data_IF_525183603438
#
_entry.id   IF_525183603438
#
_cell.length_a   1.000
_cell.length_b   1.000
_cell.length_c   1.000
_cell.angle_alpha   90.00
_cell.angle_beta   90.00
_cell.angle_gamma   90.00
#
_symmetry.space_group_name_H-M   'P 1'
#
loop_
_entity.id
_entity.type
_entity.pdbx_description
1 polymer ?
#
# COMPACT_ATOMS: atom_id res chain seq x y z
N UNK A 1 26.64 35.83 25.28
CA UNK A 1 26.44 35.08 24.10
C UNK A 1 26.10 33.28 24.47
N UNK A 2 25.28 33.45 25.32
CA UNK A 2 24.66 31.76 25.80
C UNK A 2 22.87 32.12 25.30
N UNK A 3 22.15 33.08 24.85
CA UNK A 3 20.72 32.85 24.53
C UNK A 3 20.20 32.78 22.75
N UNK A 4 21.49 32.97 22.08
CA UNK A 4 21.42 32.54 20.78
C UNK A 4 21.55 31.18 20.37
N UNK A 5 22.04 29.78 20.99
CA UNK A 5 22.01 28.87 20.99
C UNK A 5 20.78 27.62 20.90
N UNK A 6 19.71 28.64 21.96
CA UNK A 6 18.80 27.79 22.81
C UNK A 6 17.49 28.44 21.34
N UNK A 7 17.58 28.87 21.04
CA UNK A 7 16.50 29.53 19.30
C UNK A 7 16.70 28.24 18.46
N UNK A 8 17.79 27.93 17.74
CA UNK A 8 18.18 27.30 16.76
C UNK A 8 17.63 25.31 17.26
N UNK A 9 17.93 25.22 19.05
CA UNK A 9 17.63 23.74 18.75
C UNK A 9 15.90 23.54 18.75
N UNK A 10 15.16 24.73 19.22
CA UNK A 10 14.02 24.40 18.91
C UNK A 10 12.96 24.65 18.11
N UNK A 11 13.86 24.97 16.68
CA UNK A 11 13.16 25.12 15.34
C UNK A 11 13.58 23.78 14.33
N UNK A 12 14.74 22.99 14.86
CA UNK A 12 14.85 21.72 14.30
C UNK A 12 13.93 21.01 14.84
N UNK A 13 13.24 20.92 15.78
CA UNK A 13 12.66 20.32 16.35
C UNK A 13 10.65 20.25 15.91
N UNK A 14 10.32 21.19 15.83
CA UNK A 14 9.52 21.46 14.93
C UNK A 14 8.96 21.32 13.51
N UNK A 15 9.92 21.77 12.85
CA UNK A 15 9.99 20.63 12.02
C UNK A 15 9.48 19.52 11.23
N UNK A 16 10.54 18.60 12.33
CA UNK A 16 10.53 17.00 12.35
C UNK A 16 9.25 16.36 12.57
N UNK A 17 8.05 17.13 13.41
CA UNK A 17 6.76 16.92 13.89
C UNK A 17 5.45 17.47 12.66
N UNK A 18 6.43 18.39 12.06
CA UNK A 18 5.33 18.65 10.95
C UNK A 18 5.26 17.82 9.73
N UNK A 19 6.56 16.89 9.77
CA UNK A 19 6.24 16.09 8.46
C UNK A 19 5.61 15.04 9.08
N UNK A 20 5.83 14.86 10.06
CA UNK A 20 5.11 12.91 10.73
C UNK A 20 3.96 13.37 10.86
N UNK A 21 2.92 14.23 11.05
CA UNK A 21 1.60 14.52 11.06
C UNK A 21 0.61 14.03 9.61
N UNK A 22 1.89 14.34 8.53
CA UNK A 22 1.11 14.57 7.44
C UNK A 22 1.36 12.63 6.40
N UNK A 23 1.48 12.22 7.28
CA UNK A 23 1.46 10.37 7.30
C UNK A 23 0.64 9.73 8.49
N UNK A 24 -0.89 9.96 7.24
CA UNK A 24 -2.06 9.50 8.07
C UNK A 24 -2.91 8.69 6.88
N UNK A 25 -2.96 7.16 6.97
CA UNK A 25 -3.23 6.16 5.75
C UNK A 25 -2.28 6.10 4.54
N UNK A 26 -2.63 5.77 3.41
CA UNK A 26 -1.97 5.47 2.13
C UNK A 26 -1.14 6.96 1.75
N UNK A 27 -0.10 6.91 1.75
CA UNK A 27 0.74 7.48 0.99
C UNK A 27 1.32 7.71 0.35
N UNK A 28 1.74 8.13 -0.96
CA UNK A 28 2.50 7.51 -1.74
C UNK A 28 3.34 9.04 -1.43
N UNK A 29 4.82 8.84 -1.54
CA UNK A 29 5.73 10.03 -1.36
C UNK A 29 6.89 9.65 -2.53
N UNK A 30 6.91 10.04 -3.99
CA UNK A 30 7.34 10.17 -5.19
C UNK A 30 9.00 10.83 -4.84
N UNK A 31 9.39 10.95 -3.99
CA UNK A 31 10.55 11.91 -3.55
C UNK A 31 11.34 11.98 -2.15
N UNK A 32 11.16 11.36 -1.44
CA UNK A 32 11.41 10.87 -0.06
C UNK A 32 11.87 9.82 0.44
N UNK A 33 13.21 9.26 0.61
CA UNK A 33 13.95 8.13 1.23
C UNK A 33 13.07 8.25 2.48
N UNK A 34 12.10 7.41 2.83
CA UNK A 34 11.48 6.78 3.85
C UNK A 34 12.71 6.44 4.71
N UNK A 35 13.77 5.63 4.55
CA UNK A 35 14.64 5.45 5.44
C UNK A 35 15.33 6.49 6.09
N UNK A 36 15.59 7.65 5.83
CA UNK A 36 15.84 9.36 6.01
C UNK A 36 15.09 9.66 7.27
N UNK A 37 13.90 9.76 6.90
CA UNK A 37 13.17 10.14 7.52
C UNK A 37 12.14 9.55 8.68
N UNK A 38 12.11 8.16 8.29
CA UNK A 38 11.19 7.12 9.55
C UNK A 38 12.34 6.24 10.32
N UNK A 39 12.15 6.38 11.86
CA UNK A 39 12.64 5.47 12.44
C UNK A 39 12.85 4.14 12.26
N UNK A 40 13.33 3.63 11.60
CA UNK A 40 13.38 2.00 10.74
C UNK A 40 13.93 1.31 12.12
N UNK A 41 13.08 0.34 11.77
CA UNK A 41 13.83 -1.19 13.01
C UNK A 41 13.94 -2.31 11.92
N UNK A 42 15.08 -2.95 12.51
CA UNK A 42 15.40 -4.23 11.61
C UNK A 42 14.42 -4.87 11.98
N UNK A 43 13.29 -5.05 13.03
CA UNK A 43 12.59 -6.22 13.47
C UNK A 43 11.30 -5.60 14.19
N UNK A 44 10.17 -6.42 14.50
CA UNK A 44 8.92 -6.18 14.73
C UNK A 44 9.01 -6.54 16.18
N UNK A 45 10.39 -7.20 17.07
CA UNK A 45 10.42 -8.21 17.80
C UNK A 45 9.68 -9.12 17.95
N UNK A 46 8.95 -9.37 17.39
CA UNK A 46 8.10 -10.72 16.98
C UNK A 46 8.28 -11.66 15.54
N UNK A 47 9.65 -12.80 15.93
CA UNK A 47 10.11 -13.65 14.58
C UNK A 47 9.21 -14.39 13.38
N UNK A 48 7.90 -14.27 14.20
CA UNK A 48 6.73 -14.94 13.51
C UNK A 48 5.99 -13.63 12.59
N UNK A 49 5.71 -12.48 12.62
CA UNK A 49 5.35 -11.12 12.23
C UNK A 49 6.51 -11.00 11.25
N UNK A 50 8.01 -10.87 11.44
CA UNK A 50 9.03 -10.77 11.07
C UNK A 50 8.78 -11.45 9.48
N UNK A 51 9.39 -12.94 9.60
CA UNK A 51 8.89 -14.07 9.07
C UNK A 51 7.74 -13.94 7.93
N UNK A 52 6.01 -13.62 8.23
CA UNK A 52 5.29 -13.03 7.43
C UNK A 52 5.09 -12.55 6.68
N UNK A 53 5.88 -10.89 7.00
CA UNK A 53 5.28 -10.21 6.05
C UNK A 53 7.19 -10.22 5.15
N UNK A 54 8.02 -10.68 5.56
CA UNK A 54 8.70 -11.05 4.23
C UNK A 54 8.13 -11.86 3.62
N UNK A 55 7.95 -13.27 3.94
CA UNK A 55 7.31 -13.65 3.19
C UNK A 55 5.94 -13.60 2.14
N UNK A 56 5.11 -12.80 2.51
CA UNK A 56 3.86 -12.42 1.98
C UNK A 56 4.55 -11.07 0.83
N UNK A 57 5.71 -10.35 1.36
CA UNK A 57 5.79 -9.47 0.87
C UNK A 57 6.25 -10.03 -1.12
N UNK A 58 7.78 -10.90 -0.79
CA UNK A 58 7.81 -11.85 -1.75
C UNK A 58 6.88 -12.35 -2.53
N UNK A 59 5.56 -13.05 -1.89
CA UNK A 59 4.49 -13.67 -2.45
C UNK A 59 3.69 -12.51 -3.32
N UNK A 60 3.37 -11.73 -2.78
CA UNK A 60 2.68 -9.98 -3.87
C UNK A 60 3.74 -9.57 -4.91
N UNK A 61 4.92 -9.16 -4.50
CA UNK A 61 6.07 -8.73 -5.65
C UNK A 61 6.01 -9.64 -6.83
N UNK A 62 6.31 -11.08 -6.47
CA UNK A 62 5.85 -12.29 -7.31
C UNK A 62 4.92 -12.21 -7.97
N UNK A 63 3.40 -11.98 -7.52
CA UNK A 63 1.95 -11.98 -8.05
C UNK A 63 2.02 -10.73 -9.02
N UNK A 64 2.45 -9.64 -8.46
CA UNK A 64 2.31 -8.39 -9.42
C UNK A 64 3.20 -7.62 -10.22
N UNK A 65 4.69 -8.75 -10.09
CA UNK A 65 5.62 -8.17 -10.90
C UNK A 65 6.41 -6.99 -10.57
N UNK A 66 6.57 -6.97 -9.29
CA UNK A 66 7.24 -6.29 -8.40
C UNK A 66 8.13 -6.21 -7.63
N UNK A 67 9.82 -5.92 -7.66
CA UNK A 67 10.50 -6.43 -7.13
C UNK A 67 10.71 -5.45 -5.54
N UNK A 68 9.94 -5.28 -4.75
CA UNK A 68 9.46 -4.39 -3.77
C UNK A 68 10.64 -4.51 -2.54
N UNK A 69 10.89 -3.69 -1.70
CA UNK A 69 11.65 -3.03 -0.42
C UNK A 69 10.32 -3.39 0.45
N UNK A 70 11.13 -3.96 1.97
CA UNK A 70 9.71 -3.80 2.60
C UNK A 70 11.04 -3.27 3.64
N UNK A 71 10.62 -2.05 4.61
CA UNK A 71 11.13 -1.83 5.91
C UNK A 71 9.96 -1.53 7.00
N UNK A 72 10.37 -1.32 8.40
CA UNK A 72 9.86 -1.61 9.32
C UNK A 72 10.38 0.20 10.24
N UNK A 73 9.42 0.75 10.80
CA UNK A 73 9.63 1.61 11.88
C UNK A 73 9.09 1.31 12.89
N UNK A 74 9.58 2.33 13.74
CA UNK A 74 8.89 2.68 15.09
C UNK A 74 8.17 3.56 15.06
N UNK A 75 6.88 3.11 14.98
CA UNK A 75 5.48 4.21 14.47
C UNK A 75 5.06 4.77 15.90
N UNK A 76 5.47 4.10 17.50
CA UNK A 76 4.85 5.15 18.24
C UNK A 76 4.65 6.52 18.81
N UNK A 77 5.75 7.18 18.22
CA UNK A 77 6.06 8.41 18.36
C UNK A 77 4.94 9.41 17.18
N UNK A 78 4.15 8.71 16.38
CA UNK A 78 2.89 9.28 15.54
C UNK A 78 1.78 9.08 16.50
N UNK A 79 0.69 10.01 16.50
CA UNK A 79 -0.82 9.11 16.72
C UNK A 79 -1.36 8.85 16.49
N UNK A 80 -1.70 7.91 14.90
CA UNK A 80 -1.78 7.28 14.14
C UNK A 80 -0.95 6.15 13.90
N UNK A 81 -0.78 4.67 13.95
CA UNK A 81 -0.16 3.71 13.05
C UNK A 81 -0.37 3.60 11.34
N UNK A 82 0.59 3.63 10.56
CA UNK A 82 1.04 4.19 9.48
C UNK A 82 1.63 3.19 8.68
N UNK A 83 1.40 3.34 7.26
CA UNK A 83 1.90 2.47 6.01
C UNK A 83 2.02 3.46 5.01
N UNK A 84 3.29 3.30 4.86
CA UNK A 84 3.50 4.23 3.40
C UNK A 84 4.19 3.84 2.24
N UNK A 85 4.13 4.28 1.01
CA UNK A 85 5.22 4.02 -0.14
C UNK A 85 5.69 4.90 -0.81
N UNK A 86 6.90 4.29 -1.27
CA UNK A 86 7.62 5.21 -2.00
C UNK A 86 8.25 4.41 -2.96
N UNK A 87 8.84 5.43 -4.19
CA UNK A 87 9.41 5.15 -5.23
C UNK A 87 10.65 4.65 -5.22
N UNK A 88 11.54 5.18 -4.33
CA UNK A 88 13.06 5.62 -4.32
C UNK A 88 13.65 4.08 -3.69
N UNK A 89 14.23 3.48 -4.26
CA UNK A 89 14.54 2.25 -4.19
C UNK A 89 15.77 2.58 -3.09
N UNK A 90 15.27 2.22 -1.88
CA UNK A 90 16.28 1.99 -0.39
C UNK A 90 17.41 0.76 -0.21
N UNK A 91 16.26 -0.49 -0.75
CA UNK A 91 17.45 -1.39 -0.73
C UNK A 91 17.60 -2.04 -2.35
N UNK A 92 19.20 -1.33 -2.78
CA UNK A 92 19.69 -2.02 -4.08
C UNK A 92 18.72 -2.89 -5.34
N UNK A 93 18.44 -2.30 -5.93
CA UNK A 93 17.69 -2.94 -6.89
C UNK A 93 15.90 -3.16 -6.36
N UNK A 94 15.61 -2.52 -5.67
CA UNK A 94 14.01 -2.94 -5.93
C UNK A 94 13.27 -1.34 -6.52
N UNK A 95 12.03 -1.93 -7.36
CA UNK A 95 10.99 -1.19 -7.93
C UNK A 95 10.32 -0.06 -7.19
N UNK A 96 10.82 -0.40 -5.81
CA UNK A 96 9.89 0.78 -4.60
C UNK A 96 10.01 0.23 -3.74
N UNK A 97 10.29 0.68 -2.10
CA UNK A 97 9.53 0.84 -1.07
C UNK A 97 8.51 1.09 -0.04
N UNK A 98 7.79 -0.17 0.45
CA UNK A 98 6.82 0.16 1.52
C UNK A 98 7.79 -0.09 3.04
N UNK A 99 7.01 0.99 3.87
CA UNK A 99 7.51 1.27 5.08
C UNK A 99 6.28 0.75 5.98
N UNK A 100 6.17 0.00 6.85
CA UNK A 100 5.36 -0.61 7.38
C UNK A 100 5.64 -0.29 9.13
N UNK A 101 4.64 0.65 9.74
CA UNK A 101 4.69 0.72 11.44
C UNK A 101 4.61 -0.30 12.32
N UNK A 102 5.16 -0.32 13.28
CA UNK A 102 5.53 -1.57 13.88
C UNK A 102 4.13 -1.75 15.15
N UNK A 103 3.53 -0.66 15.08
CA UNK A 103 1.81 -0.74 16.02
C UNK A 103 0.69 -0.95 15.17
N UNK A 104 1.12 -0.51 13.90
CA UNK A 104 0.09 -0.50 12.89
C UNK A 104 0.06 -2.39 12.09
N UNK A 105 1.25 -2.95 12.25
CA UNK A 105 1.63 -4.76 11.87
C UNK A 105 0.32 -5.50 13.24
N UNK A 106 1.06 -4.82 14.73
CA UNK A 106 -0.17 -5.52 15.78
C UNK A 106 -1.49 -4.65 16.18
N UNK A 107 -2.06 -3.81 15.31
CA UNK A 107 -2.89 -3.69 15.03
C UNK A 107 -4.28 -4.53 14.36
N UNK A 108 -2.65 -5.16 12.90
CA UNK A 108 -3.64 -5.92 12.36
C UNK A 108 -3.62 -7.25 12.65
N UNK A 109 -2.79 -7.91 13.41
CA UNK A 109 -2.80 -9.02 14.20
C UNK A 109 -3.87 -9.20 15.30
N UNK A 110 -4.31 -7.83 16.56
CA UNK A 110 -4.98 -7.92 17.01
C UNK A 110 -6.58 -7.73 16.88
N UNK A 111 -6.80 -7.65 15.29
CA UNK A 111 -8.19 -7.49 14.61
C UNK A 111 -8.62 -8.60 13.96
N UNK A 112 -7.53 -9.48 13.56
CA UNK A 112 -7.94 -10.75 13.11
C UNK A 112 -7.34 -11.84 13.85
N UNK A 113 -6.94 -11.52 14.78
CA UNK A 113 -6.36 -12.90 15.70
C UNK A 113 -5.48 -13.48 14.87
N UNK A 114 -5.05 -13.53 13.50
CA UNK A 114 -3.81 -13.99 13.17
C UNK A 114 -3.29 -13.43 12.08
N UNK A 115 -2.97 -13.48 11.18
CA UNK A 115 -1.71 -13.31 10.08
C UNK A 115 -2.48 -12.85 8.88
N UNK A 116 -3.78 -13.16 8.51
CA UNK A 116 -4.31 -13.46 7.18
C UNK A 116 -4.63 -11.90 6.60
N UNK A 117 -4.46 -10.73 6.97
CA UNK A 117 -4.27 -9.39 6.74
C UNK A 117 -3.52 -8.78 6.46
N UNK A 118 -2.32 -9.03 6.82
CA UNK A 118 -1.08 -8.53 6.11
C UNK A 118 -0.91 -8.49 4.95
N UNK A 119 -0.79 -9.74 4.22
CA UNK A 119 -0.63 -9.89 2.80
C UNK A 119 -1.67 -9.36 1.88
N UNK A 120 -2.63 -8.53 2.38
CA UNK A 120 -3.89 -8.39 1.65
C UNK A 120 -3.58 -6.70 1.51
N UNK A 121 -3.06 -6.11 2.81
CA UNK A 121 -2.37 -4.52 3.16
C UNK A 121 -1.68 -4.54 2.17
N UNK A 122 -0.61 -5.40 2.08
CA UNK A 122 0.93 -5.61 1.44
C UNK A 122 0.71 -5.69 -0.20
N UNK A 123 -0.47 -5.97 -0.70
CA UNK A 123 -1.26 -6.34 -2.27
C UNK A 123 -1.48 -4.91 -2.14
N UNK A 124 -2.00 -4.72 -1.42
CA UNK A 124 -2.41 -2.82 -1.45
C UNK A 124 -1.26 -1.95 -2.13
N UNK A 125 -0.81 -1.85 -1.21
CA UNK A 125 0.82 -0.66 -0.77
C UNK A 125 1.39 -1.47 -2.01
N UNK A 126 1.72 -3.09 -2.44
CA UNK A 126 3.01 -3.20 -3.71
C UNK A 126 2.31 -2.36 -5.11
N UNK A 127 0.56 -2.68 -5.20
CA UNK A 127 -0.10 -2.49 -6.59
C UNK A 127 0.21 -0.60 -5.97
N UNK A 128 0.46 -0.02 -5.21
CA UNK A 128 0.27 1.89 -5.48
C UNK A 128 2.27 1.54 -6.31
N UNK A 129 2.92 1.05 -6.22
CA UNK A 129 4.34 0.82 -6.92
C UNK A 129 3.98 0.41 -8.30
N UNK A 130 3.41 -0.04 -8.44
CA UNK A 130 2.75 -0.98 -10.09
C UNK A 130 2.13 0.02 -10.61
N UNK A 131 1.23 0.87 -9.96
CA UNK A 131 0.55 1.89 -10.45
C UNK A 131 1.55 2.92 -10.66
N UNK A 132 2.50 4.01 -9.68
CA UNK A 132 3.27 4.23 -10.38
C UNK A 132 4.43 4.30 -11.00
N UNK A 133 4.87 2.64 -11.22
CA UNK A 133 5.85 2.22 -12.64
C UNK A 133 5.16 2.63 -13.62
N UNK A 134 3.72 1.97 -14.03
CA UNK A 134 3.35 1.75 -15.12
C UNK A 134 2.61 3.28 -15.59
N UNK A 135 2.21 4.33 -14.71
CA UNK A 135 1.43 5.50 -14.98
C UNK A 135 -0.21 4.91 -15.02
N UNK A 136 -0.20 4.25 -14.05
CA UNK A 136 -1.74 3.16 -14.68
C UNK A 136 -3.00 3.92 -14.01
N UNK A 137 -2.76 5.07 -13.60
CA UNK A 137 -4.11 5.98 -12.95
C UNK A 137 -3.37 7.85 -12.82
N UNK A 138 -4.30 8.69 -13.12
CA UNK A 138 -3.81 9.73 -13.15
C UNK A 138 -3.65 10.51 -11.75
N UNK A 139 -2.64 11.29 -11.12
CA UNK A 139 -1.99 11.22 -9.88
C UNK A 139 -3.32 11.82 -8.80
N UNK A 140 -4.33 11.79 -9.49
CA UNK A 140 -5.18 12.06 -8.42
C UNK A 140 -5.76 10.86 -7.60
N UNK A 141 -5.84 10.72 -6.05
CA UNK A 141 -5.57 9.92 -5.15
C UNK A 141 -7.00 8.75 -5.35
N UNK A 142 -8.10 9.28 -5.82
CA UNK A 142 -9.41 7.88 -6.14
C UNK A 142 -9.02 7.32 -7.02
N UNK A 143 -8.16 7.60 -8.07
CA UNK A 143 -8.23 6.41 -8.86
C UNK A 143 -7.21 5.28 -8.67
N UNK A 144 -5.83 5.70 -7.96
CA UNK A 144 -4.84 5.17 -7.18
C UNK A 144 -5.28 3.81 -6.16
N UNK A 145 -6.27 4.68 -5.30
CA UNK A 145 -6.48 3.77 -3.93
C UNK A 145 -7.69 2.87 -4.94
N UNK A 146 -8.47 2.85 -5.75
CA UNK A 146 -9.42 1.66 -6.40
C UNK A 146 -8.30 1.38 -6.90
N UNK A 147 -7.65 1.57 -7.83
CA UNK A 147 -6.61 0.66 -8.59
C UNK A 147 -5.86 -0.03 -7.45
N UNK A 148 -5.30 0.36 -6.92
CA UNK A 148 -4.62 -0.74 -5.09
C UNK A 148 -5.49 -1.76 -5.10
N UNK A 149 -6.96 -0.87 -4.81
CA UNK A 149 -7.90 -1.89 -3.88
C UNK A 149 -8.31 -3.31 -5.03
N UNK A 150 -8.52 -2.66 -6.72
CA UNK A 150 -8.69 -4.41 -7.90
C UNK A 150 -7.74 -5.15 -7.28
N UNK A 151 -6.17 -4.80 -7.32
CA UNK A 151 -4.94 -5.81 -7.61
C UNK A 151 -5.23 -6.37 -6.44
N UNK A 152 -5.51 -5.78 -4.97
CA UNK A 152 -4.96 -6.62 -3.94
C UNK A 152 -6.60 -7.18 -3.58
N UNK A 153 -7.92 -7.16 -4.32
CA UNK A 153 -8.78 -8.21 -4.91
C UNK A 153 -8.26 -9.21 -5.63
N UNK A 154 -7.71 -8.89 -6.49
CA UNK A 154 -6.99 -10.47 -7.41
C UNK A 154 -5.93 -10.88 -6.92
N UNK A 155 -4.88 -10.74 -5.84
CA UNK A 155 -4.17 -10.99 -4.84
C UNK A 155 -5.10 -12.21 -3.87
N UNK A 156 -5.97 -11.98 -3.45
CA UNK A 156 -6.90 -12.10 -2.70
C UNK A 156 -7.54 -13.45 -3.30
N UNK A 157 -8.18 -13.57 -4.54
CA UNK A 157 -8.36 -14.26 -5.02
C UNK A 157 -7.55 -15.52 -5.31
N UNK A 158 -6.52 -15.31 -6.03
CA UNK A 158 -4.76 -16.18 -6.11
C UNK A 158 -4.57 -16.58 -4.62
N UNK A 159 -4.42 -16.18 -4.08
CA UNK A 159 -4.11 -16.54 -2.55
C UNK A 159 -4.63 -17.53 -2.02
N UNK A 160 -6.44 -17.12 -2.02
CA UNK A 160 -7.39 -18.07 -1.77
C UNK A 160 -7.47 -19.95 -2.31
N UNK A 161 -6.36 -20.03 -3.28
CA UNK A 161 -6.30 -20.99 -3.79
C UNK A 161 -5.02 -21.64 -3.37
N UNK A 162 -4.21 -20.76 -2.82
CA UNK A 162 -3.24 -21.69 -2.56
C UNK A 162 -2.92 -21.98 -0.89
N UNK A 163 -3.73 -21.40 -0.08
CA UNK A 163 -4.11 -21.19 1.39
C UNK A 163 -5.24 -20.70 1.60
N UNK A 164 -5.69 -21.26 2.77
CA UNK A 164 -7.03 -20.33 3.72
C UNK A 164 -7.10 -19.06 3.58
N UNK A 165 -7.65 -18.24 3.21
CA UNK A 165 -7.96 -16.88 3.17
C UNK A 165 -9.16 -16.37 3.69
N UNK A 166 -9.64 -15.68 5.21
CA UNK A 166 -10.65 -15.28 5.07
C UNK A 166 -10.93 -14.16 4.44
N UNK A 167 -11.55 -14.25 3.44
CA UNK A 167 -12.09 -13.17 2.50
C UNK A 167 -13.30 -12.30 3.36
N UNK A 168 -14.24 -12.52 4.33
CA UNK A 168 -15.21 -11.53 4.78
C UNK A 168 -14.34 -10.84 5.87
N UNK A 169 -13.02 -11.33 6.34
CA UNK A 169 -12.36 -10.62 7.29
C UNK A 169 -11.49 -9.69 6.35
N UNK A 170 -11.38 -10.18 5.56
CA UNK A 170 -10.23 -8.68 4.34
C UNK A 170 -10.72 -7.97 3.79
N UNK A 171 -11.94 -8.12 3.44
CA UNK A 171 -13.06 -6.98 2.96
C UNK A 171 -13.32 -5.79 3.89
N UNK A 172 -13.85 -6.59 5.71
CA UNK A 172 -13.87 -5.53 6.40
C UNK A 172 -12.98 -4.54 7.11
N UNK A 173 -11.68 -5.76 6.75
CA UNK A 173 -10.25 -4.33 6.63
C UNK A 173 -10.55 -3.52 5.72
N UNK A 174 -10.12 -3.99 4.94
CA UNK A 174 -10.36 -2.71 3.52
C UNK A 174 -11.21 -1.42 3.59
N UNK A 175 -12.50 -2.07 4.04
CA UNK A 175 -13.53 -1.12 4.53
C UNK A 175 -13.24 -0.36 5.64
N UNK A 176 -12.53 -0.75 6.43
CA UNK A 176 -11.73 -0.06 7.89
C UNK A 176 -11.26 0.71 7.56
N UNK A 177 -9.75 0.74 7.48
CA UNK A 177 -8.63 1.55 6.63
C UNK A 177 -9.24 2.17 5.48
N UNK A 178 -10.51 2.45 4.47
CA UNK A 178 -11.45 3.32 4.06
C UNK A 178 -12.59 4.43 4.55
N UNK A 179 -12.33 4.38 5.90
CA UNK A 179 -12.93 4.84 6.99
C UNK A 179 -12.86 6.16 7.43
N UNK A 180 -13.37 7.53 6.69
CA UNK A 180 -12.76 8.44 6.63
C UNK A 180 -12.87 9.27 7.74
N UNK A 181 -13.71 8.70 8.85
CA UNK A 181 -13.05 9.11 10.07
C UNK A 181 -12.00 9.48 11.06
N UNK A 182 -10.79 9.16 10.06
CA UNK A 182 -9.50 9.45 10.69
C UNK A 182 -8.08 9.72 9.15
N UNK A 183 -8.81 10.14 8.10
CA UNK A 183 -8.37 10.84 7.40
C UNK A 183 -8.99 11.45 6.50
N UNK A 184 -9.38 12.78 6.24
CA UNK A 184 -9.86 13.86 5.81
C UNK A 184 -10.67 13.85 4.89
N UNK A 185 -10.49 13.24 3.45
CA UNK A 185 -10.88 13.39 2.43
C UNK A 185 -11.38 12.58 1.37
N UNK A 186 -12.76 12.38 1.17
CA UNK A 186 -13.28 11.62 0.15
C UNK A 186 -12.56 11.48 -1.36
N UNK A 187 -12.59 12.54 -1.62
CA UNK A 187 -12.00 12.56 -3.27
C UNK A 187 -10.68 12.40 -3.26
N UNK A 188 -9.90 11.90 -2.07
CA UNK A 188 -8.73 11.17 -2.44
C UNK A 188 -8.35 9.73 -2.00
N UNK A 189 -9.31 9.09 -1.32
CA UNK A 189 -9.38 7.84 -0.66
C UNK A 189 -10.54 6.61 -1.59
N UNK A 190 -11.50 7.57 -1.93
CA UNK A 190 -12.60 6.58 -2.32
C UNK A 190 -13.76 6.33 -1.20
N UNK A 191 -14.86 6.21 -1.41
CA UNK A 191 -15.53 6.04 -0.53
C UNK A 191 -15.63 4.71 0.14
N UNK A 192 -16.54 4.28 1.48
CA UNK A 192 -15.66 2.89 1.40
C UNK A 192 -16.54 1.54 0.55
N UNK A 193 -17.64 2.36 -0.17
CA UNK A 193 -18.79 1.69 -1.02
C UNK A 193 -17.70 0.96 -2.06
N UNK A 194 -17.10 1.94 -2.64
CA UNK A 194 -16.49 2.28 -4.08
C UNK A 194 -14.96 1.28 -3.65
N UNK A 195 -14.43 1.59 -2.77
CA UNK A 195 -13.28 0.60 -2.37
C UNK A 195 -13.48 -0.80 -1.97
N UNK A 196 -14.49 -1.14 -1.65
CA UNK A 196 -15.36 -2.65 -1.56
C UNK A 196 -15.73 -3.04 -3.19
N UNK A 197 -16.28 -2.49 -3.70
CA UNK A 197 -16.19 -2.59 -5.32
C UNK A 197 -15.14 -2.79 -5.82
N UNK A 198 -13.95 -1.84 -5.73
CA UNK A 198 -13.69 -2.05 -6.45
C UNK A 198 -12.70 -3.75 -6.02
N UNK A 199 -12.38 -3.66 -4.89
CA UNK A 199 -11.92 -5.01 -4.98
C UNK A 199 -12.53 -5.99 -4.62
N UNK A 200 -13.87 -5.68 -4.75
CA UNK A 200 -14.66 -7.30 -5.24
C UNK A 200 -14.80 -7.52 -7.11
N UNK A 201 -14.51 -6.01 -7.37
CA UNK A 201 -14.07 -6.94 -9.12
C UNK A 201 -13.28 -6.94 -9.22
N UNK A 202 -12.37 -6.82 -8.68
CA UNK A 202 -10.65 -7.55 -8.54
C UNK A 202 -10.72 -9.03 -8.49
N UNK A 203 -11.50 -9.75 -7.29
CA UNK A 203 -11.67 -10.86 -6.97
C UNK A 203 -12.42 -11.56 -7.99
N UNK A 204 -13.23 -11.41 -8.16
CA UNK A 204 -14.96 -11.60 -9.09
C UNK A 204 -13.92 -11.95 -10.61
N UNK A 205 -13.17 -11.02 -11.13
CA UNK A 205 -12.30 -10.78 -12.56
C UNK A 205 -11.27 -12.19 -12.30
N UNK A 206 -10.19 -12.11 -11.61
CA UNK A 206 -9.28 -13.25 -11.35
C UNK A 206 -9.83 -14.57 -11.51
N UNK A 207 -11.07 -14.65 -10.58
CA UNK A 207 -11.82 -16.33 -10.68
C UNK A 207 -12.22 -16.42 -11.61
N UNK A 208 -13.05 -15.43 -12.63
CA UNK A 208 -13.25 -16.12 -14.44
C UNK A 208 -11.89 -16.40 -14.80
N UNK A 209 -11.07 -15.76 -14.84
CA UNK A 209 -9.58 -15.64 -15.43
C UNK A 209 -9.28 -17.13 -15.33
N UNK A 210 -9.67 -17.53 -13.83
CA UNK A 210 -9.04 -19.07 -13.54
C UNK A 210 -9.92 -19.86 -13.84
N UNK A 211 -10.93 -19.79 -14.12
CA UNK A 211 -12.14 -20.66 -14.84
C UNK A 211 -11.61 -21.09 -15.79
N UNK A 212 -11.26 -19.88 -17.10
CA UNK A 212 -10.97 -20.40 -18.71
C UNK A 212 -9.59 -20.99 -18.71
N UNK A 213 -8.76 -21.34 -17.37
CA UNK A 213 -7.50 -21.61 -17.34
C UNK A 213 -6.22 -20.70 -17.71
N UNK A 214 -6.59 -19.47 -17.70
CA UNK A 214 -5.44 -18.35 -17.83
C UNK A 214 -4.59 -18.32 -16.56
N UNK A 215 -3.53 -18.49 -17.14
CA UNK A 215 -2.46 -18.12 -16.10
C UNK A 215 -2.12 -16.37 -15.63
N UNK A 216 -3.00 -15.84 -14.69
CA UNK A 216 -2.52 -14.08 -14.48
C UNK A 216 -1.46 -13.68 -13.68
N UNK A 217 -0.80 -12.76 -14.52
CA UNK A 217 0.12 -12.08 -13.79
C UNK A 217 -0.16 -10.46 -13.44
N UNK A 218 0.34 -9.80 -12.77
CA UNK A 218 0.49 -8.37 -12.25
C UNK A 218 -0.07 -7.64 -13.64
N UNK A 219 0.58 -7.38 -14.73
CA UNK A 219 0.72 -7.03 -15.84
C UNK A 219 -0.73 -6.66 -16.15
N UNK A 220 -1.05 -7.77 -16.49
CA UNK A 220 -3.12 -8.48 -16.66
C UNK A 220 -3.79 -7.86 -15.81
N UNK A 221 -3.46 -7.78 -14.66
CA UNK A 221 -4.61 -7.39 -13.48
C UNK A 221 -4.37 -5.95 -13.83
N UNK A 222 -3.43 -5.23 -13.85
CA UNK A 222 -3.36 -4.05 -14.02
C UNK A 222 -4.38 -3.40 -15.44
N UNK A 223 -4.53 -4.03 -16.53
CA UNK A 223 -5.06 -3.75 -17.36
C UNK A 223 -6.47 -3.77 -17.18
N UNK A 224 -6.74 -5.15 -16.50
CA UNK A 224 -8.48 -5.07 -16.06
C UNK A 224 -9.01 -4.26 -15.11
N UNK A 225 -7.64 -3.31 -14.34
CA UNK A 225 -8.18 -2.68 -13.37
C UNK A 225 -8.23 -1.22 -14.08
N UNK A 226 -7.57 -0.72 -14.86
CA UNK A 226 -8.10 0.44 -15.59
C UNK A 226 -9.36 0.32 -16.37
N UNK A 227 -9.45 -0.75 -16.96
CA UNK A 227 -10.81 -1.14 -17.84
C UNK A 227 -11.85 -0.95 -17.07
N UNK A 228 -11.57 -1.53 -15.71
CA UNK A 228 -13.15 -1.26 -14.49
C UNK A 228 -13.04 0.15 -14.29
N UNK A 229 -11.51 1.03 -14.29
CA UNK A 229 -12.47 2.34 -14.03
C UNK A 229 -12.04 3.27 -14.84
N UNK A 230 -12.33 2.96 -15.86
CA UNK A 230 -12.83 3.47 -17.60
C UNK A 230 -11.80 4.28 -17.67
N UNK A 231 -10.53 3.84 -17.21
CA UNK A 231 -9.55 4.74 -18.07
C UNK A 231 -9.06 4.08 -19.12
N UNK A 232 -8.10 5.04 -19.86
CA UNK A 232 -7.66 4.57 -20.93
C UNK A 232 -6.62 3.87 -21.76
N UNK A 233 -6.55 2.57 -22.58
CA UNK A 233 -5.02 2.23 -22.45
C UNK A 233 -4.30 2.65 -22.62
N UNK A 234 -2.84 1.72 -21.91
CA UNK A 234 -1.35 2.30 -22.05
C UNK A 234 -1.31 2.76 -23.10
N UNK A 235 -1.41 2.47 -24.43
CA UNK A 235 -0.81 3.60 -25.53
C UNK A 235 -1.27 4.45 -26.47
N UNK A 236 -2.39 4.91 -25.52
CA UNK A 236 -3.79 5.69 -25.33
C UNK A 236 -2.85 7.33 -24.44
N UNK A 237 -2.26 6.17 -23.11
CA UNK A 237 -1.34 7.48 -22.08
C UNK A 237 -0.74 8.08 -22.63
N UNK A 238 0.57 7.77 -23.30
CA UNK A 238 1.55 8.47 -23.83
C UNK A 238 0.90 9.66 -24.83
N UNK A 239 -0.14 9.44 -25.11
CA UNK A 239 -0.79 11.01 -26.51
C UNK A 239 -1.09 11.90 -25.22
N UNK A 240 -2.23 11.17 -24.19
CA UNK A 240 -2.67 12.13 -23.57
C UNK A 240 -1.53 13.48 -22.57
N UNK A 241 -0.39 12.27 -22.26
CA UNK A 241 0.31 13.31 -21.27
C UNK A 241 1.21 14.55 -21.96
N UNK A 242 1.05 14.00 -23.65
CA UNK A 242 2.16 15.27 -24.42
C UNK A 242 1.42 16.68 -24.94
N UNK A 243 0.12 17.03 -23.92
CA UNK A 243 -0.21 18.26 -24.32
C UNK A 243 -0.39 19.55 -23.06
#
# INVERSE_FOLDING_TARGET
MKSLFFIIVISLLASVESLAQNFMGCTSQDAIALGRVLPVVESTRNPQMDYCIKKNAESVGKFLGVNVGVIMFEDSVYDKPNICVSRIDELSGTDGTVAIGCNYLQNMYSYSGNFNIIPIVLAHEIAHILDITLKATPPSGMYSELYADFLSGCFMAYRSKQTFADVSNNLRWVVRIGDYTAVGDPARHGTPMQRTAAFKAGFDWYKEQLAVGCVVVGIDASAAARKYLNLPDFDDADKIAGN
#
